data_IF_895298119753
#
_entry.id   IF_895298119753
#
_cell.length_a   1.000
_cell.length_b   1.000
_cell.length_c   1.000
_cell.angle_alpha   90.00
_cell.angle_beta   90.00
_cell.angle_gamma   90.00
#
_symmetry.space_group_name_H-M   'P 1'
#
loop_
_entity.id
_entity.type
_entity.pdbx_description
1 polymer ?
#
# COMPACT_ATOMS: atom_id res chain seq x y z
N UNK A 1 34.07 0.07 -0.95
CA UNK A 1 33.87 -0.60 0.46
C UNK A 1 32.19 -0.52 0.07
N UNK A 2 31.64 -1.62 1.08
CA UNK A 2 30.13 -1.78 1.33
C UNK A 2 30.31 -1.32 2.77
N UNK A 3 29.09 -0.19 2.73
CA UNK A 3 28.44 0.40 4.28
C UNK A 3 27.94 -0.49 4.75
N UNK A 4 27.66 -0.61 6.41
CA UNK A 4 26.99 -0.95 7.27
C UNK A 4 25.97 -0.40 7.87
N UNK A 5 24.72 -0.72 7.84
CA UNK A 5 23.63 0.22 8.46
C UNK A 5 23.56 -0.29 9.89
N UNK A 6 23.90 -0.16 11.45
CA UNK A 6 23.44 -0.51 12.16
C UNK A 6 22.18 -0.20 12.68
N UNK A 7 21.42 -0.92 13.03
CA UNK A 7 20.35 -0.08 13.64
C UNK A 7 20.04 -0.60 15.05
N UNK A 8 19.79 0.41 16.02
CA UNK A 8 19.24 0.07 17.80
C UNK A 8 17.93 0.52 17.69
N UNK A 9 17.04 -0.73 18.07
CA UNK A 9 15.79 -0.50 18.61
C UNK A 9 15.49 0.08 19.81
N UNK A 10 14.63 0.91 20.13
CA UNK A 10 14.39 1.60 21.68
C UNK A 10 14.23 0.14 22.71
N UNK A 11 14.75 0.13 23.90
CA UNK A 11 14.42 -0.21 25.04
C UNK A 11 14.59 -0.04 26.00
N UNK A 12 13.92 -0.56 26.79
CA UNK A 12 13.21 -0.15 28.52
C UNK A 12 14.93 0.44 28.97
N UNK A 13 14.92 1.36 29.83
CA UNK A 13 16.37 1.77 30.62
C UNK A 13 16.23 2.05 32.14
N UNK A 14 17.27 1.90 32.77
CA UNK A 14 16.78 2.45 34.29
C UNK A 14 16.23 3.28 34.56
N UNK A 15 14.74 3.40 35.29
CA UNK A 15 14.35 4.46 35.66
C UNK A 15 13.78 4.86 37.06
N UNK A 16 14.84 3.94 37.68
CA UNK A 16 14.57 3.48 39.14
C UNK A 16 13.40 2.91 39.21
N UNK A 17 12.97 2.06 38.94
CA UNK A 17 11.39 1.55 38.45
C UNK A 17 10.25 2.37 38.55
N UNK A 18 10.35 3.72 37.81
CA UNK A 18 9.08 4.79 37.31
C UNK A 18 9.26 4.02 36.08
N UNK A 19 7.56 3.83 35.91
CA UNK A 19 6.91 3.80 34.32
C UNK A 19 6.99 5.11 33.40
N UNK A 20 8.19 5.82 32.03
CA UNK A 20 7.69 6.53 31.24
C UNK A 20 6.13 5.64 30.07
N UNK A 21 5.98 6.61 29.70
CA UNK A 21 4.77 6.66 29.35
C UNK A 21 4.92 8.12 28.05
N UNK A 22 5.32 7.47 26.44
CA UNK A 22 5.27 8.58 25.47
C UNK A 22 3.78 8.33 24.67
N UNK A 23 3.50 8.93 24.24
CA UNK A 23 2.60 9.29 23.24
C UNK A 23 2.57 10.14 21.84
N UNK A 24 3.35 9.29 20.83
CA UNK A 24 3.39 10.02 19.44
C UNK A 24 2.34 9.88 18.38
N UNK A 25 1.72 11.26 17.91
CA UNK A 25 0.70 11.47 17.16
C UNK A 25 1.40 12.19 15.83
N UNK A 26 0.85 11.63 14.65
CA UNK A 26 1.07 12.71 13.61
C UNK A 26 -0.55 12.51 12.50
N UNK A 27 -1.05 13.63 11.97
CA UNK A 27 -1.78 13.97 10.81
C UNK A 27 -1.07 14.56 9.51
N UNK A 28 -1.55 13.37 9.06
CA UNK A 28 -0.99 14.43 7.27
C UNK A 28 -2.21 14.61 5.82
N UNK A 29 -2.37 15.78 5.51
CA UNK A 29 -3.02 15.36 4.65
C UNK A 29 -1.96 15.64 3.46
N UNK A 30 -2.30 15.10 2.31
CA UNK A 30 -2.13 14.91 0.48
C UNK A 30 -2.79 15.40 -0.35
N UNK A 31 -2.77 15.56 -0.97
CA UNK A 31 -3.22 16.13 -2.67
C UNK A 31 -2.44 15.24 -3.32
N UNK A 32 -3.19 15.30 -5.04
CA UNK A 32 -2.38 15.10 -5.91
C UNK A 32 -1.54 16.04 -6.28
N UNK A 33 -0.44 15.75 -7.05
CA UNK A 33 0.47 16.62 -6.90
C UNK A 33 0.64 17.58 -8.49
N UNK A 34 2.11 16.99 -9.25
CA UNK A 34 2.45 17.46 -10.88
C UNK A 34 1.17 16.21 -11.30
N UNK A 35 0.66 16.78 -12.28
CA UNK A 35 -0.39 16.10 -13.58
C UNK A 35 -0.02 16.44 -14.30
N UNK A 36 0.63 15.44 -15.72
CA UNK A 36 0.48 16.13 -17.13
C UNK A 36 0.18 17.02 -17.52
N UNK A 37 0.63 17.78 -18.50
CA UNK A 37 -0.04 18.86 -19.04
C UNK A 37 -0.52 18.74 -20.42
N UNK A 38 -2.27 19.02 -20.65
CA UNK A 38 -2.85 18.65 -21.88
C UNK A 38 -3.39 19.84 -22.66
N UNK A 39 -3.47 19.79 -23.87
CA UNK A 39 -3.51 20.40 -24.92
C UNK A 39 -4.82 21.04 -24.85
N UNK A 40 -5.25 22.67 -25.06
CA UNK A 40 -6.68 23.33 -24.47
C UNK A 40 -6.93 23.91 -25.57
N UNK A 41 -6.80 23.31 -26.96
CA UNK A 41 -7.08 24.02 -28.21
C UNK A 41 -8.66 23.08 -28.84
N UNK A 42 -8.13 21.46 -29.01
CA UNK A 42 -9.17 20.70 -29.84
C UNK A 42 -9.73 19.95 -28.58
N UNK A 43 -10.85 19.46 -29.00
CA UNK A 43 -11.69 18.20 -28.29
C UNK A 43 -11.93 17.12 -28.96
N UNK A 44 -12.57 16.37 -28.30
CA UNK A 44 -12.69 14.83 -28.92
C UNK A 44 -12.81 14.68 -30.12
N UNK A 45 -12.03 13.35 -30.59
CA UNK A 45 -12.17 12.84 -31.99
C UNK A 45 -10.25 13.04 -32.43
N UNK A 46 -10.22 12.95 -33.61
CA UNK A 46 -9.28 13.15 -34.55
C UNK A 46 -8.89 13.69 -36.05
N UNK A 47 -7.78 14.43 -36.49
CA UNK A 47 -7.68 14.89 -37.94
C UNK A 47 -8.57 16.23 -37.69
N UNK A 48 -8.91 16.90 -36.68
CA UNK A 48 -9.44 18.05 -36.91
C UNK A 48 -11.20 17.95 -37.23
N UNK A 49 -11.64 16.94 -37.43
CA UNK A 49 -12.97 16.65 -37.37
C UNK A 49 -13.56 16.42 -35.99
N UNK A 50 -14.58 17.44 -35.78
CA UNK A 50 -15.21 17.58 -34.73
C UNK A 50 -16.79 16.79 -34.92
N UNK A 51 -17.32 16.49 -33.95
CA UNK A 51 -19.02 15.25 -34.03
C UNK A 51 -19.18 14.86 -34.89
N UNK A 52 -20.54 14.33 -34.86
CA UNK A 52 -20.72 13.61 -35.89
C UNK A 52 -20.57 11.72 -35.81
N UNK A 53 -20.59 10.94 -36.49
CA UNK A 53 -20.30 9.71 -36.27
C UNK A 53 -19.43 9.05 -35.15
N UNK A 54 -18.28 10.01 -34.89
CA UNK A 54 -17.15 10.02 -34.23
C UNK A 54 -17.16 10.33 -32.70
N UNK A 55 -18.73 10.58 -32.25
CA UNK A 55 -18.54 10.87 -31.05
C UNK A 55 -18.00 9.50 -29.82
N UNK A 56 -17.97 8.76 -30.34
CA UNK A 56 -17.19 7.48 -29.65
C UNK A 56 -15.72 7.18 -29.69
N UNK A 57 -15.07 8.48 -30.25
CA UNK A 57 -13.44 8.62 -30.03
C UNK A 57 -12.58 8.76 -28.28
N UNK A 58 -11.54 9.09 -28.08
CA UNK A 58 -11.21 8.79 -26.71
C UNK A 58 -10.34 9.78 -27.26
N UNK A 59 -10.12 10.38 -28.23
CA UNK A 59 -8.81 11.06 -29.01
C UNK A 59 -9.24 12.60 -28.44
N UNK A 60 -7.86 13.27 -28.33
CA UNK A 60 -8.42 14.93 -28.39
C UNK A 60 -7.99 16.13 -29.45
N UNK A 61 -7.85 15.44 -30.55
CA UNK A 61 -7.06 15.91 -31.46
C UNK A 61 -8.37 15.97 -32.94
N UNK A 62 -10.23 16.78 -32.69
CA UNK A 62 -10.78 16.73 -33.08
C UNK A 62 -11.37 17.92 -33.45
N UNK A 63 -11.62 18.88 -33.87
CA UNK A 63 -11.98 20.29 -34.28
C UNK A 63 -11.37 21.27 -33.10
N UNK A 64 -11.05 22.58 -33.39
CA UNK A 64 -10.78 23.42 -32.40
C UNK A 64 -12.27 23.68 -31.65
N UNK A 65 -12.11 24.16 -30.02
CA UNK A 65 -13.03 24.59 -29.12
C UNK A 65 -13.99 25.80 -29.64
N UNK A 66 -14.94 25.94 -29.81
CA UNK A 66 -15.46 26.92 -30.42
C UNK A 66 -16.46 27.92 -29.35
N UNK A 67 -16.61 26.99 -28.14
CA UNK A 67 -17.24 27.12 -26.69
C UNK A 67 -19.12 26.77 -27.36
N UNK A 68 -19.51 26.53 -28.13
CA UNK A 68 -21.38 26.46 -28.30
C UNK A 68 -21.42 24.67 -27.71
N UNK A 69 -22.81 24.62 -27.79
CA UNK A 69 -23.30 24.24 -26.87
C UNK A 69 -23.22 22.28 -28.00
N UNK A 70 -23.25 21.12 -27.69
CA UNK A 70 -22.89 20.52 -28.76
C UNK A 70 -23.39 19.30 -28.24
N UNK A 71 -24.40 18.01 -29.17
CA UNK A 71 -24.57 17.08 -28.15
C UNK A 71 -23.43 15.86 -28.31
N UNK A 72 -23.41 15.24 -27.01
CA UNK A 72 -22.04 14.20 -26.95
C UNK A 72 -22.88 12.46 -26.66
N UNK A 73 -21.63 11.89 -26.47
CA UNK A 73 -22.34 10.36 -25.74
C UNK A 73 -23.17 9.52 -27.23
N UNK A 74 -24.02 8.67 -26.89
CA UNK A 74 -25.03 7.92 -27.26
C UNK A 74 -26.57 8.46 -26.90
N UNK A 75 -27.10 8.11 -27.58
CA UNK A 75 -28.00 8.38 -28.23
C UNK A 75 -28.99 7.54 -27.59
N UNK A 76 -30.14 7.68 -26.07
CA UNK A 76 -30.25 6.36 -25.21
C UNK A 76 -32.19 7.00 -24.81
N UNK A 77 -33.59 5.85 -25.45
CA UNK A 77 -34.41 6.63 -25.18
C UNK A 77 -34.66 7.66 -25.68
N UNK A 78 -34.11 7.77 -27.23
CA UNK A 78 -34.53 9.18 -27.72
C UNK A 78 -34.04 10.45 -27.08
N UNK A 79 -33.20 10.33 -26.27
CA UNK A 79 -32.31 11.61 -25.32
C UNK A 79 -30.81 11.87 -25.48
N UNK A 80 -30.24 12.89 -25.62
CA UNK A 80 -28.41 12.79 -25.75
C UNK A 80 -28.28 13.68 -25.04
N UNK A 81 -27.16 13.52 -24.30
CA UNK A 81 -26.15 14.76 -23.57
C UNK A 81 -26.03 15.61 -24.05
N UNK A 82 -26.14 16.61 -23.74
CA UNK A 82 -25.42 18.38 -24.64
C UNK A 82 -24.22 18.72 -23.23
N UNK A 83 -23.42 19.44 -24.06
CA UNK A 83 -22.30 20.10 -23.38
C UNK A 83 -21.72 21.07 -23.87
N UNK A 84 -21.50 22.14 -23.37
CA UNK A 84 -20.32 23.19 -24.08
C UNK A 84 -19.03 22.47 -24.71
N UNK A 85 -18.60 23.20 -26.07
CA UNK A 85 -17.59 22.13 -26.45
C UNK A 85 -16.44 23.52 -26.33
N UNK A 86 -15.76 23.29 -25.11
CA UNK A 86 -14.53 23.78 -24.74
C UNK A 86 -14.07 23.06 -23.32
N UNK A 87 -12.73 23.49 -23.56
CA UNK A 87 -11.64 22.38 -22.63
C UNK A 87 -12.25 22.87 -21.39
N UNK A 88 -12.06 21.52 -20.21
CA UNK A 88 -12.33 21.49 -18.93
C UNK A 88 -11.08 21.68 -18.25
N UNK A 89 -10.72 22.43 -17.42
CA UNK A 89 -9.52 22.91 -16.78
C UNK A 89 -9.97 21.96 -14.90
N UNK A 90 -8.57 21.15 -15.26
CA UNK A 90 -8.51 20.49 -13.64
C UNK A 90 -9.49 19.47 -13.84
N UNK A 91 -10.24 18.66 -14.99
CA UNK A 91 -11.00 18.28 -14.76
C UNK A 91 -10.69 16.25 -14.24
N UNK A 92 -8.83 16.42 -14.76
CA UNK A 92 -8.29 14.99 -13.94
C UNK A 92 -8.04 15.13 -12.76
N UNK A 93 -7.86 16.07 -12.16
CA UNK A 93 -7.51 16.96 -10.96
C UNK A 93 -8.82 16.94 -9.78
N UNK A 94 -9.96 17.21 -10.03
CA UNK A 94 -11.05 17.30 -9.46
C UNK A 94 -11.49 15.96 -9.43
N UNK A 95 -11.26 15.08 -10.26
CA UNK A 95 -11.36 13.06 -10.19
C UNK A 95 -10.77 12.89 -8.53
N UNK A 96 -9.60 13.80 -8.18
CA UNK A 96 -8.81 13.26 -7.05
C UNK A 96 -9.40 13.47 -5.33
N UNK A 97 -9.17 13.00 -4.64
CA UNK A 97 -9.87 13.81 -3.22
C UNK A 97 -8.71 14.18 -2.41
N UNK A 98 -8.89 14.62 -1.21
CA UNK A 98 -7.32 14.29 -0.34
C UNK A 98 -7.19 13.34 0.42
N UNK A 99 -5.75 12.51 0.30
CA UNK A 99 -5.53 11.86 0.97
C UNK A 99 -5.43 12.17 2.27
N UNK A 100 -5.43 11.33 3.62
CA UNK A 100 -5.28 11.51 4.94
C UNK A 100 -4.38 10.48 5.57
N UNK A 101 -3.34 10.77 6.31
CA UNK A 101 -2.42 10.03 6.93
C UNK A 101 -2.68 9.77 8.35
N UNK A 102 -3.04 9.06 9.93
CA UNK A 102 -3.20 9.43 10.75
C UNK A 102 -1.65 8.19 11.31
N UNK A 103 -1.51 8.91 11.91
CA UNK A 103 0.14 7.96 12.97
C UNK A 103 -0.61 8.21 14.55
N UNK A 104 -0.79 6.65 15.32
CA UNK A 104 -0.48 6.41 16.55
C UNK A 104 0.36 6.06 16.94
N UNK A 105 1.40 6.21 17.75
CA UNK A 105 1.82 5.33 18.94
C UNK A 105 1.74 5.31 20.14
N UNK A 106 1.74 4.74 21.23
CA UNK A 106 1.73 4.53 22.68
C UNK A 106 2.68 3.56 22.97
N UNK A 107 3.67 4.16 23.85
CA UNK A 107 4.52 3.26 24.55
C UNK A 107 4.71 3.48 25.91
N UNK A 108 5.33 2.41 26.87
CA UNK A 108 5.69 2.15 27.86
C UNK A 108 6.82 1.59 27.82
N UNK A 109 7.74 2.31 28.60
CA UNK A 109 9.28 1.60 29.01
C UNK A 109 9.59 2.00 31.01
N UNK A 110 10.47 1.27 31.42
CA UNK A 110 10.48 1.13 32.17
C UNK A 110 11.97 0.40 32.87
N UNK A 111 11.89 0.41 34.24
CA UNK A 111 13.26 -0.97 34.41
C UNK A 111 14.25 -0.01 35.54
N UNK A 112 14.71 -1.09 36.68
CA UNK A 112 15.64 -1.19 37.31
C UNK A 112 17.01 -1.31 37.27
N UNK A 113 18.30 -1.55 37.67
CA UNK A 113 19.40 -1.60 37.33
C UNK A 113 19.18 -3.75 36.57
N UNK A 114 18.71 -4.44 36.91
CA UNK A 114 18.46 -5.81 36.81
C UNK A 114 17.10 -5.63 35.68
N UNK A 115 16.27 -4.79 35.36
CA UNK A 115 14.87 -5.77 34.76
C UNK A 115 14.81 -4.40 33.84
N UNK A 116 14.32 -4.62 32.54
CA UNK A 116 14.24 -3.52 31.97
C UNK A 116 12.91 -4.11 30.92
N UNK A 117 12.05 -3.15 30.40
CA UNK A 117 10.77 -3.37 29.77
C UNK A 117 10.50 -2.24 28.93
N UNK A 118 10.07 -2.85 27.47
CA UNK A 118 9.70 -1.84 26.44
C UNK A 118 8.06 -2.29 26.17
N UNK A 119 6.91 -1.67 26.16
CA UNK A 119 5.70 -2.06 25.66
C UNK A 119 5.06 -1.04 24.41
N UNK A 120 4.92 -1.07 23.22
CA UNK A 120 4.77 -0.39 22.23
C UNK A 120 3.45 -1.04 21.55
N UNK A 121 2.13 -0.44 21.01
CA UNK A 121 0.92 -0.28 20.40
C UNK A 121 1.18 0.73 19.55
N UNK A 122 1.29 0.87 18.67
CA UNK A 122 0.88 1.26 16.81
C UNK A 122 0.19 1.35 16.15
N UNK A 123 -0.82 2.36 15.64
CA UNK A 123 -1.59 2.52 13.80
C UNK A 123 -1.10 3.46 12.77
N UNK A 124 -1.34 2.99 12.22
CA UNK A 124 -0.66 3.89 10.99
C UNK A 124 -2.02 3.21 9.92
N UNK A 125 -2.69 4.40 9.64
CA UNK A 125 -4.12 4.41 8.74
C UNK A 125 -3.79 5.46 7.67
N UNK A 126 -3.62 4.66 6.55
CA UNK A 126 -3.60 6.01 5.22
C UNK A 126 -4.95 5.39 4.50
N UNK A 127 -5.14 6.53 4.09
CA UNK A 127 -6.70 7.17 3.08
C UNK A 127 -5.31 7.84 1.98
N UNK A 128 -5.64 7.09 0.29
CA UNK A 128 -4.68 7.96 -0.15
C UNK A 128 -5.48 8.97 -1.17
N UNK A 129 -5.29 9.23 -2.76
CA UNK A 129 -6.10 10.44 -3.01
C UNK A 129 -6.90 9.66 -3.88
N UNK A 130 -7.03 8.46 -4.32
CA UNK A 130 -7.77 8.26 -5.00
C UNK A 130 -9.57 7.94 -4.16
N UNK A 131 -10.39 8.21 -4.82
CA UNK A 131 -11.96 8.29 -4.13
C UNK A 131 -12.64 6.77 -4.04
N UNK A 132 -13.06 7.11 -3.19
CA UNK A 132 -13.36 5.85 -2.30
C UNK A 132 -12.76 4.93 -1.58
N UNK A 133 -11.76 5.51 -1.08
CA UNK A 133 -10.90 4.66 -0.13
C UNK A 133 -10.42 3.53 -1.08
N UNK A 134 -10.15 3.33 -2.20
CA UNK A 134 -9.72 2.01 -2.99
C UNK A 134 -8.22 1.95 -2.46
N UNK A 135 -7.60 3.49 -2.65
CA UNK A 135 -5.93 2.94 -2.15
C UNK A 135 -5.47 3.70 -0.71
N UNK A 136 -6.37 2.64 -0.19
CA UNK A 136 -5.67 2.74 1.46
C UNK A 136 -4.94 1.80 1.97
N UNK A 137 -4.48 2.08 3.22
CA UNK A 137 -3.18 1.04 4.25
C UNK A 137 -3.50 1.18 5.58
N UNK A 138 -3.89 0.13 5.88
CA UNK A 138 -3.80 0.09 7.82
C UNK A 138 -2.76 -0.88 8.22
N UNK A 139 -2.19 -0.50 9.14
CA UNK A 139 -1.11 -1.47 9.78
C UNK A 139 -1.57 -0.63 11.64
N UNK A 140 -1.16 -2.38 12.11
CA UNK A 140 -1.14 -2.34 14.13
C UNK A 140 -0.25 -3.22 14.15
N UNK A 141 1.04 -2.17 15.05
CA UNK A 141 1.96 -3.10 15.70
C UNK A 141 1.92 -2.99 17.11
N UNK A 142 2.04 -4.17 17.38
CA UNK A 142 2.28 -4.42 19.15
C UNK A 142 4.05 -5.21 19.29
N UNK A 143 4.78 -4.06 19.57
CA UNK A 143 6.23 -4.63 20.01
C UNK A 143 6.75 -4.46 21.28
N UNK A 144 7.01 -5.52 21.75
CA UNK A 144 7.59 -5.68 23.06
C UNK A 144 9.05 -6.18 23.37
N UNK A 145 9.89 -5.77 23.89
CA UNK A 145 11.37 -5.79 24.57
C UNK A 145 11.24 -6.04 26.03
N UNK A 146 11.99 -6.90 26.23
CA UNK A 146 12.54 -6.95 28.05
C UNK A 146 13.65 -7.87 28.42
N UNK A 147 14.43 -7.26 29.60
CA UNK A 147 15.73 -8.24 29.93
C UNK A 147 15.45 -8.40 31.07
N UNK A 148 15.80 -8.90 31.96
CA UNK A 148 16.20 -10.02 33.37
C UNK A 148 17.54 -10.29 33.84
N UNK A 149 18.15 -10.10 34.70
CA UNK A 149 19.40 -10.52 35.01
C UNK A 149 19.07 -10.85 36.43
N UNK A 150 19.15 -12.28 36.75
CA UNK A 150 19.39 -12.82 37.84
C UNK A 150 20.26 -13.86 38.18
N UNK A 151 21.48 -13.12 39.10
CA UNK A 151 22.91 -13.63 39.11
C UNK A 151 23.54 -13.79 37.81
N UNK A 152 23.91 -15.07 37.52
CA UNK A 152 25.08 -15.11 36.66
C UNK A 152 24.10 -15.34 35.48
N UNK A 153 22.91 -15.26 35.09
CA UNK A 153 22.11 -15.33 34.24
C UNK A 153 20.90 -13.99 33.71
N UNK A 154 21.29 -13.74 32.17
CA UNK A 154 20.40 -12.88 31.91
C UNK A 154 19.72 -13.43 30.54
N UNK A 155 18.20 -13.19 31.11
CA UNK A 155 17.27 -13.34 29.50
C UNK A 155 16.63 -12.11 29.27
N UNK A 156 16.90 -12.38 27.59
CA UNK A 156 16.18 -11.05 27.12
C UNK A 156 15.29 -11.50 26.14
N UNK A 157 14.40 -10.59 25.99
CA UNK A 157 13.40 -11.19 24.78
C UNK A 157 13.15 -9.83 23.81
N UNK A 158 12.37 -10.10 22.37
CA UNK A 158 12.05 -8.91 21.99
C UNK A 158 10.79 -9.61 21.00
N UNK A 159 9.65 -9.45 21.00
CA UNK A 159 8.61 -9.75 20.00
C UNK A 159 8.07 -8.57 19.34
N UNK A 160 7.51 -8.49 18.18
CA UNK A 160 7.13 -8.03 17.28
C UNK A 160 5.81 -8.55 16.36
N UNK A 161 4.61 -7.68 16.48
CA UNK A 161 3.51 -8.42 15.71
C UNK A 161 2.95 -7.12 15.18
N UNK A 162 2.71 -7.15 13.76
CA UNK A 162 2.08 -6.33 13.07
C UNK A 162 0.87 -7.07 12.03
N UNK A 163 -0.54 -6.41 12.20
CA UNK A 163 -1.92 -6.50 10.88
C UNK A 163 -1.63 -5.49 10.05
N UNK A 164 -1.52 -5.72 8.93
CA UNK A 164 -2.00 -4.88 7.79
C UNK A 164 -2.42 -5.53 6.80
N UNK A 165 -3.29 -4.21 6.01
CA UNK A 165 -4.33 -4.48 5.03
C UNK A 165 -4.27 -3.47 3.84
N UNK A 166 -4.41 -3.41 2.84
CA UNK A 166 -3.71 -2.65 1.68
C UNK A 166 -4.71 -2.51 0.71
N UNK A 167 -5.68 -1.60 0.13
CA UNK A 167 -6.31 -1.71 -0.80
C UNK A 167 -5.70 -1.09 -2.27
N UNK A 168 -5.62 -1.56 -3.64
CA UNK A 168 -4.93 -0.83 -4.13
C UNK A 168 -5.97 -0.93 -5.22
N UNK A 169 -5.61 -0.01 -6.37
CA UNK A 169 -6.41 0.10 -7.46
C UNK A 169 -5.38 -0.79 -8.87
N UNK A 170 -6.49 -1.08 -9.77
CA UNK A 170 -5.68 -1.59 -10.69
C UNK A 170 -4.08 -0.84 -11.46
N UNK A 171 -3.61 -1.22 -11.87
CA UNK A 171 -2.35 -0.49 -12.09
C UNK A 171 -1.71 -1.32 -13.72
N UNK A 172 -0.56 -0.66 -14.39
CA UNK A 172 -0.72 -1.52 -15.83
C UNK A 172 -1.43 -1.26 -16.66
N UNK A 173 -0.53 -1.41 -17.78
CA UNK A 173 -1.50 -1.09 -19.20
C UNK A 173 -2.25 -1.86 -19.50
N UNK A 174 -3.67 -1.48 -19.37
CA UNK A 174 -5.34 -1.80 -20.10
C UNK A 174 -6.13 -2.07 -18.27
N UNK A 175 -5.47 -2.03 -17.82
CA UNK A 175 -6.02 -2.01 -16.56
C UNK A 175 -5.70 -0.63 -15.40
N UNK A 176 -5.15 0.34 -15.43
CA UNK A 176 -4.82 1.44 -15.01
C UNK A 176 -5.88 2.48 -14.75
N UNK A 177 -6.41 2.75 -13.65
CA UNK A 177 -7.22 3.86 -13.78
C UNK A 177 -6.52 5.11 -13.85
N UNK A 178 -5.65 5.33 -13.95
CA UNK A 178 -4.81 6.41 -14.36
C UNK A 178 -4.82 6.59 -16.21
N UNK A 179 -4.77 5.63 -16.66
CA UNK A 179 -4.99 5.46 -18.17
C UNK A 179 -6.42 5.94 -18.74
N UNK A 180 -7.63 5.27 -17.66
CA UNK A 180 -8.92 5.74 -17.82
C UNK A 180 -9.30 7.03 -17.63
N UNK A 181 -8.57 7.70 -17.03
CA UNK A 181 -8.93 8.99 -16.80
C UNK A 181 -8.52 10.17 -17.45
N UNK A 182 -7.08 9.91 -18.87
CA UNK A 182 -6.54 9.87 -19.72
C UNK A 182 -7.30 10.22 -21.11
N UNK A 183 -7.96 8.74 -21.31
CA UNK A 183 -8.74 8.23 -22.19
C UNK A 183 -10.01 9.20 -22.23
N UNK A 184 -10.34 9.83 -21.17
CA UNK A 184 -11.40 10.85 -21.71
C UNK A 184 -11.15 11.96 -22.04
N UNK A 185 -12.29 12.85 -23.17
CA UNK A 185 -12.26 13.68 -23.52
C UNK A 185 -12.03 14.93 -22.95
N UNK A 186 -11.15 15.86 -22.98
CA UNK A 186 -10.48 17.03 -22.71
C UNK A 186 -11.79 17.99 -22.28
N UNK A 187 -12.76 17.98 -23.05
CA UNK A 187 -14.01 18.96 -23.00
C UNK A 187 -15.48 17.60 -22.13
N UNK A 188 -15.08 16.86 -21.63
CA UNK A 188 -15.83 15.86 -20.84
C UNK A 188 -15.96 16.07 -19.39
N UNK A 189 -16.68 16.11 -18.63
CA UNK A 189 -16.03 16.16 -17.12
C UNK A 189 -16.59 15.17 -16.16
N UNK A 190 -15.22 14.19 -15.94
CA UNK A 190 -14.70 13.40 -15.27
C UNK A 190 -16.07 13.35 -13.89
N UNK A 191 -15.79 13.87 -12.87
CA UNK A 191 -16.71 13.93 -11.94
C UNK A 191 -18.37 13.69 -12.15
N UNK A 192 -18.48 14.39 -13.30
CA UNK A 192 -20.30 13.58 -13.51
C UNK A 192 -20.48 12.33 -14.18
N UNK A 193 -19.62 11.62 -14.63
CA UNK A 193 -19.39 10.03 -14.61
C UNK A 193 -19.39 9.38 -13.58
N UNK A 194 -19.64 9.36 -12.10
CA UNK A 194 -19.66 9.46 -10.88
C UNK A 194 -20.46 8.03 -11.04
N UNK A 195 -21.76 8.23 -11.55
CA UNK A 195 -22.75 7.50 -11.42
C UNK A 195 -22.95 6.89 -12.43
N UNK A 196 -22.01 5.84 -12.57
CA UNK A 196 -21.62 4.70 -13.58
C UNK A 196 -22.70 3.68 -13.44
N UNK A 197 -23.93 3.35 -13.38
CA UNK A 197 -25.55 2.89 -13.17
C UNK A 197 -25.95 3.96 -14.19
N UNK A 198 -25.85 5.37 -14.33
CA UNK A 198 -26.73 6.17 -15.21
C UNK A 198 -26.98 5.20 -16.68
N UNK A 199 -27.95 5.52 -17.28
CA UNK A 199 -28.32 5.02 -18.74
C UNK A 199 -27.39 6.01 -19.77
N UNK A 200 -26.55 6.60 -19.51
CA UNK A 200 -25.58 7.52 -20.69
C UNK A 200 -24.04 6.90 -20.53
N UNK A 201 -24.23 6.49 -19.14
CA UNK A 201 -22.48 6.21 -18.35
C UNK A 201 -22.16 4.65 -17.96
N UNK A 202 -23.51 3.79 -18.06
CA UNK A 202 -23.14 2.12 -17.32
C UNK A 202 -22.16 1.68 -19.07
N UNK A 203 -22.28 0.38 -18.87
CA UNK A 203 -21.28 -0.26 -20.28
C UNK A 203 -22.28 -0.09 -21.31
N UNK A 204 -23.21 -0.43 -21.36
CA UNK A 204 -23.92 -0.40 -22.39
C UNK A 204 -24.22 1.14 -23.30
N UNK A 205 -23.58 2.24 -22.71
CA UNK A 205 -23.71 3.21 -22.99
C UNK A 205 -22.82 4.36 -22.95
N UNK A 206 -21.85 3.91 -22.40
CA UNK A 206 -20.32 4.79 -22.20
C UNK A 206 -19.90 5.01 -23.30
N UNK A 207 -19.67 6.13 -23.61
CA UNK A 207 -19.65 7.16 -24.67
C UNK A 207 -18.49 7.02 -26.05
N UNK A 208 -17.23 6.33 -24.99
CA UNK A 208 -16.66 5.38 -25.82
C UNK A 208 -15.76 3.88 -25.96
N UNK A 209 -16.04 3.41 -27.29
CA UNK A 209 -15.18 1.85 -26.92
C UNK A 209 -14.74 1.67 -26.68
N UNK A 210 -13.81 2.90 -26.57
CA UNK A 210 -11.93 2.26 -26.37
C UNK A 210 -11.61 2.61 -24.73
N UNK A 211 -12.31 2.75 -24.11
CA UNK A 211 -12.32 3.03 -22.81
C UNK A 211 -13.68 2.95 -21.78
N UNK A 212 -13.08 2.59 -20.45
CA UNK A 212 -14.08 2.42 -19.38
C UNK A 212 -14.33 3.04 -18.42
N UNK A 213 -15.71 3.44 -17.64
CA UNK A 213 -16.00 4.80 -17.16
C UNK A 213 -14.97 4.11 -15.71
N UNK A 214 -13.90 5.51 -15.29
CA UNK A 214 -13.30 5.36 -14.24
C UNK A 214 -14.05 4.87 -12.95
N UNK A 215 -14.75 5.31 -12.62
CA UNK A 215 -16.06 4.40 -11.46
C UNK A 215 -16.20 3.38 -11.65
N UNK A 216 -16.42 2.93 -12.65
CA UNK A 216 -16.82 1.70 -12.84
C UNK A 216 -15.51 0.44 -12.40
N UNK A 217 -14.73 0.70 -12.74
CA UNK A 217 -13.38 0.39 -12.63
C UNK A 217 -12.93 0.29 -11.28
N UNK A 218 -13.20 1.53 -10.91
CA UNK A 218 -12.75 1.92 -9.23
C UNK A 218 -13.27 1.21 -8.52
N UNK A 219 -14.75 1.18 -8.70
CA UNK A 219 -15.71 -0.23 -7.77
C UNK A 219 -15.99 -1.04 -8.02
N UNK A 220 -15.85 -2.15 -9.01
CA UNK A 220 -15.62 -3.36 -9.76
C UNK A 220 -14.72 -4.23 -9.49
N UNK A 221 -13.41 -3.47 -9.80
CA UNK A 221 -12.36 -3.74 -9.95
C UNK A 221 -11.47 -3.48 -8.75
N UNK A 222 -11.05 -4.62 -8.04
CA UNK A 222 -9.52 -4.08 -6.94
C UNK A 222 -9.18 -5.39 -6.68
N UNK A 223 -7.65 -5.01 -5.53
CA UNK A 223 -7.52 -5.83 -5.17
C UNK A 223 -7.11 -5.18 -3.63
N UNK A 224 -7.35 -6.67 -3.02
CA UNK A 224 -6.86 -5.97 -1.12
C UNK A 224 -5.93 -7.32 -0.89
N UNK A 225 -4.87 -6.85 -0.41
CA UNK A 225 -3.92 -7.63 0.60
C UNK A 225 -4.29 -7.43 1.76
N UNK A 226 -4.23 -9.06 2.89
CA UNK A 226 -3.84 -8.87 3.99
C UNK A 226 -2.59 -9.09 4.40
N UNK A 227 -1.43 -9.03 5.30
CA UNK A 227 -0.60 -9.37 5.78
C UNK A 227 -0.15 -9.54 7.12
N UNK A 228 0.26 -10.89 7.41
CA UNK A 228 -0.06 -10.59 9.28
C UNK A 228 2.19 -11.54 9.45
N UNK A 229 2.56 -10.36 10.30
CA UNK A 229 3.97 -10.71 10.49
C UNK A 229 4.30 -10.93 12.54
N UNK A 230 4.67 -11.79 11.97
CA UNK A 230 5.75 -11.89 13.64
C UNK A 230 7.15 -12.08 13.24
N UNK A 231 7.80 -11.08 14.19
CA UNK A 231 9.04 -12.11 14.47
C UNK A 231 9.64 -11.51 15.89
N UNK A 232 10.62 -12.11 16.36
CA UNK A 232 10.48 -12.40 17.64
C UNK A 232 12.24 -12.68 17.82
N UNK A 233 12.92 -12.05 18.69
CA UNK A 233 14.13 -13.18 19.49
C UNK A 233 14.32 -13.42 20.87
N UNK A 234 14.89 -14.51 21.41
CA UNK A 234 14.94 -14.83 22.93
C UNK A 234 16.10 -14.84 22.84
N UNK A 235 17.04 -14.70 23.92
CA UNK A 235 18.49 -15.05 24.17
C UNK A 235 18.44 -14.95 25.84
N UNK A 236 19.21 -16.11 26.24
CA UNK A 236 20.24 -16.44 27.32
C UNK A 236 21.48 -16.01 27.35
N UNK A 237 21.89 -15.47 27.85
CA UNK A 237 23.21 -15.47 28.72
C UNK A 237 23.77 -15.69 29.65
N UNK A 238 24.62 -16.62 29.95
CA UNK A 238 25.04 -17.12 31.26
C UNK A 238 26.54 -16.93 31.46
N UNK A 239 27.02 -16.52 32.41
CA UNK A 239 28.73 -15.98 33.02
C UNK A 239 28.86 -16.99 34.01
N UNK A 240 29.43 -18.35 32.91
CA UNK A 240 29.98 -19.49 33.75
C UNK A 240 30.70 -18.94 34.50
N UNK A 241 32.40 -18.42 34.22
CA UNK A 241 33.24 -17.39 34.46
C UNK A 241 33.34 -16.27 34.26
N UNK A 242 33.86 -15.54 35.22
CA UNK A 242 34.34 -14.59 34.73
C UNK A 242 34.55 -13.79 33.55
N UNK A 243 35.43 -14.80 32.78
CA UNK A 243 36.12 -14.30 31.77
C UNK A 243 35.39 -15.32 30.19
N UNK A 244 34.55 -16.28 31.30
CA UNK A 244 33.84 -16.99 30.23
C UNK A 244 32.30 -16.92 30.06
N UNK A 245 31.44 -16.75 28.68
CA UNK A 245 30.29 -16.22 28.68
C UNK A 245 29.89 -17.17 27.87
N UNK A 246 28.31 -18.03 28.10
CA UNK A 246 28.11 -18.89 27.21
C UNK A 246 26.84 -17.63 26.75
N UNK A 247 26.02 -17.78 25.46
CA UNK A 247 25.27 -17.24 24.83
C UNK A 247 24.17 -17.94 24.09
N UNK A 248 23.02 -18.45 24.21
CA UNK A 248 22.10 -18.75 23.39
C UNK A 248 20.97 -17.79 23.07
N UNK A 249 20.86 -17.58 21.59
CA UNK A 249 20.33 -17.05 21.26
C UNK A 249 19.19 -17.72 20.36
N UNK A 250 17.72 -17.78 19.99
CA UNK A 250 16.93 -17.79 19.22
C UNK A 250 15.64 -16.68 18.72
N UNK A 251 16.32 -16.83 17.22
CA UNK A 251 15.25 -15.98 16.53
C UNK A 251 14.17 -16.43 15.02
N UNK A 252 13.08 -15.76 15.71
CA UNK A 252 12.02 -16.45 14.99
C UNK A 252 11.50 -15.55 13.84
N UNK A 253 11.22 -15.86 12.77
CA UNK A 253 10.23 -14.80 11.63
C UNK A 253 9.28 -15.66 11.11
N UNK A 254 7.96 -15.09 11.23
CA UNK A 254 6.99 -15.97 10.25
C UNK A 254 5.84 -14.65 9.46
N UNK A 255 5.96 -14.83 8.16
CA UNK A 255 5.06 -13.92 7.67
C UNK A 255 3.38 -14.49 6.44
N UNK A 256 2.60 -14.12 6.69
CA UNK A 256 1.69 -15.06 6.17
C UNK A 256 1.15 -13.06 5.20
N UNK A 257 0.95 -13.45 3.92
CA UNK A 257 -0.17 -12.74 3.19
C UNK A 257 -0.89 -13.44 2.49
N UNK A 258 -2.32 -13.04 2.33
CA UNK A 258 -3.52 -13.01 1.27
C UNK A 258 -3.45 -11.78 0.26
N UNK A 259 -3.34 -12.51 -0.97
CA UNK A 259 -3.97 -11.40 -1.79
C UNK A 259 -5.20 -11.32 -2.46
N UNK A 260 -6.34 -11.00 -2.46
CA UNK A 260 -6.88 -11.33 -3.38
C UNK A 260 -7.56 -9.89 -4.57
N UNK A 261 -7.53 -10.28 -5.96
CA UNK A 261 -7.43 -9.41 -6.67
C UNK A 261 -8.39 -10.21 -7.36
N UNK A 262 -9.61 -8.78 -8.27
CA UNK A 262 -10.74 -9.42 -8.59
C UNK A 262 -10.95 -8.31 -9.87
N UNK A 263 -11.34 -8.42 -11.43
CA UNK A 263 -12.19 -7.79 -12.51
C UNK A 263 -13.01 -8.33 -12.67
N UNK A 264 -13.90 -7.13 -12.71
CA UNK A 264 -15.24 -7.55 -12.89
C UNK A 264 -15.76 -8.21 -14.68
N UNK A 265 -16.55 -9.09 -14.87
CA UNK A 265 -17.08 -8.92 -16.49
C UNK A 265 -17.55 -7.56 -16.97
N UNK A 266 -17.06 -7.58 -18.50
CA UNK A 266 -17.04 -6.48 -18.97
C UNK A 266 -18.44 -7.34 -19.83
N UNK A 267 -19.96 -7.28 -19.49
CA UNK A 267 -20.68 -7.59 -20.37
C UNK A 267 -21.97 -6.95 -20.85
N UNK A 268 -22.08 -6.47 -22.39
CA UNK A 268 -22.82 -5.62 -23.09
C UNK A 268 -24.11 -6.16 -23.46
N UNK A 269 -25.09 -5.29 -23.09
CA UNK A 269 -26.75 -5.84 -23.49
C UNK A 269 -26.80 -5.77 -24.95
N UNK A 270 -27.55 -7.08 -25.50
CA UNK A 270 -27.83 -7.06 -26.91
C UNK A 270 -28.52 -6.36 -27.28
N UNK A 271 -28.45 -5.64 -28.22
CA UNK A 271 -28.80 -4.50 -29.25
C UNK A 271 -28.89 -3.20 -28.15
N UNK A 272 -27.66 -3.26 -27.40
CA UNK A 272 -27.63 -1.60 -26.53
C UNK A 272 -26.31 -0.76 -27.65
N UNK A 273 -26.41 0.40 -27.64
CA UNK A 273 -25.01 0.69 -28.30
C UNK A 273 -23.55 0.28 -28.43
N UNK A 274 -22.94 0.01 -27.19
CA UNK A 274 -21.93 -0.63 -27.40
C UNK A 274 -21.89 -1.87 -27.80
N UNK A 275 -23.24 -2.60 -27.83
CA UNK A 275 -23.08 -4.02 -28.34
C UNK A 275 -22.29 -4.82 -30.02
N UNK A 276 -21.32 -5.76 -30.38
CA UNK A 276 -20.47 -5.61 -31.06
C UNK A 276 -19.39 -4.38 -31.20
N UNK A 277 -19.18 -3.31 -30.56
CA UNK A 277 -18.31 -2.55 -30.44
C UNK A 277 -17.21 -2.66 -29.39
N UNK A 278 -17.40 -3.04 -28.13
CA UNK A 278 -16.76 -3.32 -26.73
C UNK A 278 -16.70 -4.67 -26.63
N UNK A 279 -15.28 -5.29 -26.62
CA UNK A 279 -14.82 -6.31 -26.34
C UNK A 279 -15.37 -6.92 -24.78
N UNK A 280 -16.36 -7.49 -24.99
CA UNK A 280 -16.86 -8.38 -23.41
C UNK A 280 -15.28 -9.32 -22.85
N UNK A 281 -15.52 -9.10 -21.74
CA UNK A 281 -14.37 -9.86 -20.62
C UNK A 281 -15.12 -10.68 -19.58
N UNK A 282 -15.08 -11.84 -19.45
CA UNK A 282 -15.33 -12.49 -18.70
C UNK A 282 -14.80 -12.33 -17.00
N UNK A 283 -13.81 -11.12 -17.09
CA UNK A 283 -13.68 -11.22 -15.60
C UNK A 283 -12.91 -11.88 -15.39
N UNK A 284 -11.89 -11.93 -13.59
CA UNK A 284 -11.27 -13.15 -12.99
C UNK A 284 -10.93 -12.45 -11.68
N UNK A 285 -11.07 -13.66 -11.01
CA UNK A 285 -10.85 -13.31 -9.67
C UNK A 285 -9.43 -14.23 -9.23
N UNK A 286 -8.63 -13.80 -8.85
CA UNK A 286 -7.35 -14.68 -8.06
C UNK A 286 -7.24 -14.35 -6.92
N UNK A 287 -6.98 -15.39 -6.18
CA UNK A 287 -6.47 -15.44 -4.94
C UNK A 287 -4.94 -16.20 -4.29
N UNK A 288 -3.78 -15.27 -4.35
CA UNK A 288 -2.59 -15.28 -3.63
C UNK A 288 -2.42 -15.93 -2.44
N UNK A 289 -2.18 -16.79 -1.79
CA UNK A 289 -1.31 -16.78 0.05
C UNK A 289 0.06 -17.16 -0.13
N UNK A 290 1.00 -16.18 0.34
CA UNK A 290 2.27 -16.73 0.34
C UNK A 290 2.23 -16.92 1.73
N UNK A 291 3.43 -18.28 2.13
CA UNK A 291 3.73 -17.99 3.74
C UNK A 291 5.11 -18.47 3.38
N UNK A 292 5.92 -17.40 4.56
CA UNK A 292 7.51 -17.84 5.38
C UNK A 292 7.67 -17.77 6.73
N UNK A 293 8.22 -18.79 6.69
CA UNK A 293 9.35 -19.06 8.23
C UNK A 293 10.74 -18.85 7.85
N UNK A 294 11.24 -18.46 9.19
CA UNK A 294 12.87 -18.06 9.46
C UNK A 294 12.76 -18.59 10.72
N UNK A 295 13.46 -19.78 11.25
CA UNK A 295 14.52 -20.45 12.58
C UNK A 295 15.45 -19.60 12.65
N UNK A 296 16.37 -19.49 13.94
CA UNK A 296 17.62 -19.04 13.51
C UNK A 296 18.15 -19.83 15.15
N UNK A 297 19.07 -20.37 15.34
CA UNK A 297 19.90 -21.12 16.30
C UNK A 297 20.61 -20.33 16.54
N UNK A 298 21.81 -19.59 17.21
CA UNK A 298 23.21 -19.51 17.92
C UNK A 298 23.32 -19.71 18.90
N UNK A 299 24.62 -20.38 19.08
CA UNK A 299 25.39 -21.25 20.33
C UNK A 299 26.72 -20.18 20.49
N UNK A 300 27.07 -19.37 21.30
CA UNK A 300 27.94 -18.73 21.24
C UNK A 300 28.55 -19.04 22.70
N UNK A 301 30.18 -18.89 22.38
CA UNK A 301 30.97 -19.30 23.91
C UNK A 301 32.02 -18.05 23.79
N UNK A 302 31.91 -17.07 24.30
CA UNK A 302 33.08 -15.96 24.36
C UNK A 302 33.92 -15.88 25.26
N UNK A 303 34.99 -15.79 25.81
CA UNK A 303 36.25 -15.86 26.35
C UNK A 303 37.13 -14.75 26.30
N UNK A 304 37.06 -13.71 26.90
CA UNK A 304 37.53 -12.40 27.44
C UNK A 304 38.82 -12.31 28.70
N UNK A 305 40.14 -12.41 28.46
CA UNK A 305 41.01 -12.38 29.56
C UNK A 305 41.95 -10.93 29.16
N UNK A 306 42.25 -10.71 30.11
CA UNK A 306 43.16 -9.65 30.64
C UNK A 306 44.47 -9.94 31.17
N UNK A 307 45.81 -9.75 29.99
CA UNK A 307 47.15 -10.62 30.80
C UNK A 307 47.77 -9.00 31.00
N UNK A 308 47.72 -8.54 32.40
CA UNK A 308 48.04 -6.93 32.92
C UNK A 308 47.23 -5.89 32.02
N UNK A 309 47.46 -4.73 31.90
CA UNK A 309 47.30 -3.56 31.76
C UNK A 309 47.26 -3.39 29.87
N UNK A 310 48.21 -4.16 29.66
CA UNK A 310 48.59 -3.83 27.71
C UNK A 310 48.50 -4.98 26.91
N UNK A 311 47.92 -6.16 27.79
CA UNK A 311 47.43 -7.21 26.61
C UNK A 311 46.11 -7.93 26.67
N UNK A 312 44.75 -7.55 25.95
CA UNK A 312 43.79 -8.26 25.99
C UNK A 312 43.72 -9.36 25.22
N UNK A 313 42.92 -10.60 25.17
CA UNK A 313 42.47 -11.61 24.22
C UNK A 313 40.79 -11.92 24.28
N UNK A 314 40.87 -11.88 23.48
CA UNK A 314 39.28 -12.08 23.16
C UNK A 314 38.91 -13.00 22.00
N UNK A 315 38.33 -14.10 22.49
CA UNK A 315 37.79 -15.37 21.34
C UNK A 315 36.49 -15.31 21.63
N UNK A 316 35.84 -15.82 20.06
CA UNK A 316 34.37 -16.19 19.98
C UNK A 316 34.62 -17.55 19.71
N UNK A 317 33.59 -18.47 20.03
CA UNK A 317 33.72 -20.04 19.02
C UNK A 317 31.93 -20.09 19.11
N UNK A 318 31.57 -20.06 17.92
CA UNK A 318 30.46 -20.49 17.69
C UNK A 318 29.62 -21.18 16.86
N UNK A 319 28.15 -21.51 16.68
CA UNK A 319 27.20 -22.81 16.00
C UNK A 319 26.42 -22.03 15.73
N UNK A 320 25.86 -21.61 14.46
CA UNK A 320 24.84 -21.19 13.73
C UNK A 320 23.68 -22.17 13.02
N UNK A 321 22.40 -22.60 13.36
CA UNK A 321 21.73 -23.44 12.70
C UNK A 321 20.56 -22.27 11.96
N UNK A 322 20.22 -22.34 10.66
CA UNK A 322 19.07 -21.60 10.28
C UNK A 322 18.42 -22.55 9.53
N UNK A 323 16.82 -22.75 9.75
CA UNK A 323 16.08 -23.25 8.51
C UNK A 323 15.29 -21.68 7.93
N UNK A 324 14.89 -22.55 6.76
CA UNK A 324 14.21 -21.63 5.72
C UNK A 324 12.64 -22.27 5.51
N UNK A 325 11.13 -21.89 5.23
CA UNK A 325 10.26 -22.45 4.71
C UNK A 325 9.81 -21.24 3.90
N UNK A 326 9.22 -21.26 2.24
CA UNK A 326 8.48 -20.90 1.85
C UNK A 326 7.52 -21.29 1.36
N UNK A 327 6.12 -21.10 1.17
CA UNK A 327 5.04 -21.77 0.22
C UNK A 327 4.31 -20.18 -0.27
N UNK A 328 3.71 -21.02 -1.64
CA UNK A 328 3.05 -20.21 -2.59
C UNK A 328 1.71 -21.18 -2.97
N UNK A 329 0.78 -20.52 -3.12
CA UNK A 329 -0.51 -20.70 -3.22
C UNK A 329 -1.13 -20.09 -4.50
#
# INVERSE_FOLDING_TARGET
ANGVVMITTKSGQNTHGKVQVVYDGGYTISRVGRLPDEQTQFGQGWSGMSGGPNLHENGNWGAAYDGKDRVWGNIVDDEQLVKPYAYLKNRVRDFYDLGRNYKNALSLSGGTERTNYFVSLSQNSVDGVIPTSQDSYNRYTLATRGSHQAGKVKVSTSINVSAEKTKAVGSGQGASLHRSLYEIANDISIVDLKDYNNKFHNLDNYFTYYGTNPYYVLHENGAVQRKYKFFGKFQLDYDVLKELKATYRFGGDYETSRSDTHIAPTQITEGSNNDGYVTEVAGNYTEKRIERMQLNHDFMLSYNHNFGEDLSLGVIAGFNANERKYSEL
#
